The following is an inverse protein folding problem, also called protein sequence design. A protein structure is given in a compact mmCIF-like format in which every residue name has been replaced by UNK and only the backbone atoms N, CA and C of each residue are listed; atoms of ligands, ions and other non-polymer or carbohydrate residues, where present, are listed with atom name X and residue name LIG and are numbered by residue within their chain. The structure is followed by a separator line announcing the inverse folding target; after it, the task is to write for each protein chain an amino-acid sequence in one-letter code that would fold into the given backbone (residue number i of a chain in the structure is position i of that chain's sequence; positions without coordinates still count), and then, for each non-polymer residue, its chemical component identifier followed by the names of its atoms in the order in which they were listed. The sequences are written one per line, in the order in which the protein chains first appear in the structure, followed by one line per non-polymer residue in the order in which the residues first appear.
data_IF_256775970980
#
_entry.id   IF_256775970980
#
_cell.length_a   1.000
_cell.length_b   1.000
_cell.length_c   1.000
_cell.angle_alpha   90.00
_cell.angle_beta   90.00
_cell.angle_gamma   90.00
#
_symmetry.space_group_name_H-M   'P 1'
#
loop_
_entity.id
_entity.type
_entity.pdbx_description
1 polymer ?
#
# COMPACT_ATOMS: atom_id res chain seq x y z
N UNK A 1 8.86 -16.05 -21.25
CA UNK A 1 8.57 -15.13 -21.01
C UNK A 1 9.21 -14.24 -19.72
N UNK A 2 9.45 -13.03 -19.33
CA UNK A 2 9.65 -12.51 -18.27
C UNK A 2 8.79 -11.60 -18.01
N UNK A 3 8.27 -12.10 -17.01
CA UNK A 3 6.75 -10.97 -16.50
C UNK A 3 7.49 -10.07 -16.18
N UNK A 4 7.04 -8.87 -16.92
CA UNK A 4 7.43 -7.47 -16.48
C UNK A 4 6.90 -6.61 -14.97
N UNK A 5 7.58 -6.76 -14.17
CA UNK A 5 7.67 -6.35 -13.18
C UNK A 5 7.03 -4.83 -13.15
N UNK A 6 5.91 -4.84 -12.08
CA UNK A 6 4.68 -4.01 -12.01
C UNK A 6 5.59 -3.61 -11.10
N UNK A 7 5.54 -1.53 -11.48
CA UNK A 7 6.84 -0.53 -10.68
C UNK A 7 5.86 -0.96 -8.63
N UNK A 8 6.79 -0.88 -7.73
CA UNK A 8 6.27 -1.50 -6.81
C UNK A 8 6.11 0.11 -5.69
N UNK A 9 5.39 -0.15 -4.79
CA UNK A 9 5.12 1.34 -4.34
C UNK A 9 4.94 0.76 -2.89
N UNK A 10 5.87 1.16 -2.27
CA UNK A 10 6.39 0.78 -0.53
C UNK A 10 5.48 1.97 0.28
N UNK A 11 4.28 1.45 0.91
CA UNK A 11 3.71 2.36 1.76
C UNK A 11 3.92 2.13 3.44
N UNK A 12 3.80 2.59 4.25
CA UNK A 12 4.65 2.61 5.84
C UNK A 12 3.10 2.91 6.44
N UNK A 13 2.49 1.46 7.09
CA UNK A 13 1.40 1.39 8.23
C UNK A 13 2.15 1.75 9.48
N UNK A 14 1.25 3.19 9.68
CA UNK A 14 1.74 3.26 11.29
C UNK A 14 0.60 2.90 12.70
N UNK A 15 0.68 3.32 13.50
CA UNK A 15 -0.60 3.30 14.70
C UNK A 15 -1.54 3.97 14.17
N UNK A 16 -2.64 4.15 14.71
CA UNK A 16 -4.36 3.97 14.00
C UNK A 16 -4.44 4.09 12.07
N UNK A 17 -3.97 3.53 11.79
CA UNK A 17 -4.05 2.94 10.69
C UNK A 17 -3.38 4.65 9.87
N UNK A 18 -2.59 4.98 10.12
CA UNK A 18 -1.82 6.22 9.17
C UNK A 18 -1.38 5.49 8.45
N UNK A 19 -1.38 5.69 7.16
CA UNK A 19 -0.80 5.01 5.81
C UNK A 19 0.28 6.27 5.04
N UNK A 20 1.37 6.17 4.91
CA UNK A 20 2.88 7.00 4.86
C UNK A 20 3.17 6.22 3.35
N UNK A 21 3.28 6.92 1.94
CA UNK A 21 4.03 6.38 0.70
C UNK A 21 5.22 7.42 1.11
N UNK A 22 5.74 6.61 1.32
CA UNK A 22 7.57 6.55 1.26
C UNK A 22 8.14 7.48 -0.14
N UNK A 23 7.90 7.03 -1.22
CA UNK A 23 7.98 7.84 -2.26
C UNK A 23 7.75 9.26 -2.60
N UNK A 24 6.43 9.28 -2.44
CA UNK A 24 6.04 11.01 -2.38
C UNK A 24 6.06 11.96 -1.07
N UNK A 25 6.79 10.91 0.15
CA UNK A 25 6.88 11.43 1.43
C UNK A 25 5.79 11.73 1.89
N UNK A 26 4.61 11.00 1.62
CA UNK A 26 3.35 11.79 2.32
C UNK A 26 2.38 10.91 2.81
N UNK A 27 1.41 11.12 3.90
CA UNK A 27 0.64 9.98 4.36
C UNK A 27 -0.97 10.54 2.96
N UNK A 28 -1.43 9.45 2.75
CA UNK A 28 -2.33 8.58 1.95
C UNK A 28 -3.32 8.06 2.40
N UNK A 29 -4.32 8.12 1.80
CA UNK A 29 -5.38 7.08 2.13
C UNK A 29 -5.88 5.92 1.60
N UNK A 30 -6.02 5.30 2.29
CA UNK A 30 -6.62 3.98 1.11
C UNK A 30 -7.36 3.65 -0.02
N UNK A 31 -8.28 5.03 -0.02
CA UNK A 31 -8.30 5.12 -2.21
C UNK A 31 -7.05 5.60 -2.79
N UNK A 32 -6.20 6.78 -2.25
CA UNK A 32 -5.25 7.02 -3.48
C UNK A 32 -4.68 5.05 -3.48
N UNK A 33 -4.38 4.25 -2.41
CA UNK A 33 -3.93 3.01 -2.60
C UNK A 33 -4.45 2.02 -3.77
N UNK A 34 -5.72 2.21 -3.66
CA UNK A 34 -6.95 1.99 -4.45
C UNK A 34 -6.56 2.35 -5.94
N UNK A 35 -6.57 3.15 -6.00
CA UNK A 35 -6.22 4.17 -7.17
C UNK A 35 -4.79 3.24 -7.88
N UNK A 36 -3.39 3.54 -6.83
CA UNK A 36 -2.34 3.31 -7.69
C UNK A 36 -2.10 1.70 -8.03
N UNK A 37 -3.06 0.48 -7.12
CA UNK A 37 -3.59 -0.38 -8.07
C UNK A 37 -3.84 -0.31 -9.27
N UNK A 38 -4.96 0.27 -9.53
CA UNK A 38 -5.55 0.84 -10.61
C UNK A 38 -4.56 1.38 -12.01
N UNK A 39 -3.62 1.82 -11.68
CA UNK A 39 -2.63 2.52 -12.25
C UNK A 39 -1.46 1.70 -12.22
N UNK A 40 -1.67 0.62 -12.05
CA UNK A 40 -0.62 -1.00 -12.47
C UNK A 40 0.77 -0.85 -11.27
N UNK A 41 0.54 -0.31 -10.15
CA UNK A 41 1.58 -0.69 -9.13
C UNK A 41 1.41 -1.67 -8.47
N UNK A 42 2.23 -2.35 -8.13
CA UNK A 42 2.15 -3.21 -7.32
C UNK A 42 2.05 -2.21 -5.74
N UNK A 43 1.38 -2.08 -4.78
CA UNK A 43 1.11 -1.66 -3.58
C UNK A 43 1.90 -2.96 -2.41
N UNK A 44 2.37 -2.34 -1.93
CA UNK A 44 2.73 -3.66 -0.64
C UNK A 44 3.03 -2.14 0.60
N UNK A 45 2.42 -2.78 1.72
CA UNK A 45 2.39 -2.09 2.72
C UNK A 45 3.21 -3.05 3.61
N UNK A 46 3.51 -2.45 4.46
CA UNK A 46 4.44 -2.17 5.45
C UNK A 46 4.49 -2.08 6.98
N UNK A 47 3.94 -2.43 7.72
CA UNK A 47 3.78 -2.26 9.17
C UNK A 47 5.27 -1.83 9.64
N UNK A 48 5.20 -0.43 10.43
CA UNK A 48 6.66 0.02 10.48
C UNK A 48 6.88 -1.11 12.34
N UNK A 49 5.95 -0.66 13.18
CA UNK A 49 5.90 -1.46 14.62
C UNK A 49 6.51 -2.62 14.76
N UNK A 50 6.35 -3.75 13.75
CA UNK A 50 6.31 -4.97 13.69
C UNK A 50 7.00 -5.84 12.58
N UNK A 51 7.78 -4.46 11.60
CA UNK A 51 8.02 -5.08 10.69
C UNK A 51 6.95 -5.94 9.51
N UNK A 52 6.04 -6.36 9.90
CA UNK A 52 5.33 -7.18 9.02
C UNK A 52 4.72 -6.70 7.42
N UNK A 53 4.30 -7.35 6.36
CA UNK A 53 3.79 -7.05 5.50
C UNK A 53 1.97 -7.10 5.68
N UNK A 54 1.68 -6.12 5.47
CA UNK A 54 0.10 -6.00 5.76
C UNK A 54 -0.97 -5.75 4.24
N UNK A 55 0.05 -6.02 2.99
CA UNK A 55 -0.83 -5.35 1.96
C UNK A 55 -2.59 -6.10 1.95
N UNK A 56 -2.43 -7.20 1.67
CA UNK A 56 -4.06 -8.30 1.82
C UNK A 56 -4.44 -7.62 2.68
N UNK A 57 -3.78 -7.44 3.86
CA UNK A 57 -4.82 -6.88 5.01
C UNK A 57 -5.72 -5.24 4.60
N UNK A 58 -4.84 -4.54 4.33
CA UNK A 58 -5.05 -3.13 4.38
C UNK A 58 -6.07 -3.00 2.67
N UNK A 59 -5.57 -3.95 1.90
CA UNK A 59 -6.20 -3.58 0.30
C UNK A 59 -7.42 -4.64 0.27
N UNK A 60 -8.00 -5.09 1.23
CA UNK A 60 -9.29 -6.13 1.58
C UNK A 60 -9.82 -6.14 0.23
N UNK A 61 -10.65 -6.26 -0.69
CA UNK A 61 -12.19 -6.01 -1.29
C UNK A 61 -12.52 -5.95 -0.76
N UNK A 62 -13.58 -5.00 -0.21
CA UNK A 62 -14.94 -4.35 1.00
C UNK A 62 -14.71 -4.17 1.83
N UNK A 63 -13.37 -3.36 2.59
CA UNK A 63 -13.30 -2.70 3.84
C UNK A 63 -13.48 -1.45 3.52
N UNK A 64 -15.18 -1.18 3.08
CA UNK A 64 -15.76 -0.05 2.84
C UNK A 64 -16.85 -0.03 4.65
N UNK A 65 -16.10 0.17 5.79
CA UNK A 65 -17.67 -0.05 6.90
C UNK A 65 -17.17 1.43 7.38
#
# INVERSE_FOLDING_TARGET
MPRKKRPRRLINRYAQSRLYDVETRSYVSVDRLRELRSEGYEVVVREVETGRFVSDEVLRPGFDA
#
